data_IF_452353053857
#
_entry.id   IF_452353053857
#
_cell.length_a   1.000
_cell.length_b   1.000
_cell.length_c   1.000
_cell.angle_alpha   90.00
_cell.angle_beta   90.00
_cell.angle_gamma   90.00
#
_symmetry.space_group_name_H-M   'P 1'
#
loop_
_entity.id
_entity.type
_entity.pdbx_description
1 polymer ?
#
# COMPACT_ATOMS: atom_id res chain seq x y z
N UNK A 1 -56.12 -6.05 26.64
CA UNK A 1 -54.90 -6.42 27.53
C UNK A 1 -53.35 -6.15 26.61
N UNK A 2 -53.21 -5.64 27.26
CA UNK A 2 -51.58 -5.79 27.41
C UNK A 2 -50.92 -5.63 25.47
N UNK A 3 -50.69 -4.45 25.36
CA UNK A 3 -49.94 -3.80 24.36
C UNK A 3 -48.75 -3.15 25.11
N UNK A 4 -48.43 -2.87 25.94
CA UNK A 4 -47.49 -2.37 26.87
C UNK A 4 -46.38 -3.19 26.85
N UNK A 5 -46.48 -4.58 27.26
CA UNK A 5 -45.34 -5.22 27.57
C UNK A 5 -44.55 -5.29 25.87
N UNK A 6 -45.23 -5.66 24.95
CA UNK A 6 -44.88 -5.88 23.91
C UNK A 6 -43.66 -4.76 23.39
N UNK A 7 -44.79 -3.15 23.51
CA UNK A 7 -43.54 -2.22 23.22
C UNK A 7 -42.10 -2.15 24.12
N UNK A 8 -42.55 -2.17 25.33
CA UNK A 8 -40.85 -2.24 25.96
C UNK A 8 -40.27 -3.40 25.62
N UNK A 9 -40.57 -4.61 25.26
CA UNK A 9 -39.93 -6.00 24.94
C UNK A 9 -38.95 -5.54 23.24
N UNK A 10 -39.89 -4.69 22.59
CA UNK A 10 -39.41 -4.54 21.22
C UNK A 10 -38.30 -3.62 21.48
N UNK A 11 -38.05 -2.37 22.66
CA UNK A 11 -37.04 -1.01 22.65
C UNK A 11 -36.02 -1.78 22.98
N UNK A 12 -36.32 -2.80 24.23
CA UNK A 12 -35.40 -3.40 25.22
C UNK A 12 -34.18 -4.61 23.81
N UNK A 13 -34.99 -5.12 23.17
CA UNK A 13 -34.58 -5.94 22.18
C UNK A 13 -33.44 -5.18 21.05
N UNK A 14 -33.71 -3.79 20.50
CA UNK A 14 -33.15 -3.02 19.84
C UNK A 14 -32.14 -2.08 20.37
N UNK A 15 -32.02 -1.82 22.10
CA UNK A 15 -31.05 -1.62 22.97
C UNK A 15 -29.58 -2.44 22.73
N UNK A 16 -30.15 -3.75 22.70
CA UNK A 16 -29.29 -4.76 23.25
C UNK A 16 -29.25 -4.82 21.62
N UNK A 17 -29.14 -5.21 20.52
CA UNK A 17 -27.99 -4.55 19.29
C UNK A 17 -27.75 -3.86 18.76
N UNK A 18 -28.18 -2.54 19.03
CA UNK A 18 -26.87 -1.15 19.00
C UNK A 18 -26.32 -1.57 20.46
N UNK A 19 -25.88 -2.11 21.15
CA UNK A 19 -24.96 -2.29 22.15
C UNK A 19 -24.04 -3.24 21.15
N UNK A 20 -24.61 -4.32 21.16
CA UNK A 20 -24.14 -5.29 20.56
C UNK A 20 -23.20 -4.93 19.45
N UNK A 21 -23.68 -4.37 18.53
CA UNK A 21 -22.70 -3.46 17.15
C UNK A 21 -21.46 -2.40 17.69
N UNK A 22 -22.43 -2.36 18.79
CA UNK A 22 -20.23 -1.08 19.07
C UNK A 22 -18.93 -2.49 19.19
N UNK A 23 -19.21 -3.38 19.56
CA UNK A 23 -17.97 -4.31 19.96
C UNK A 23 -17.38 -5.48 18.28
N UNK A 24 -18.41 -4.91 17.77
CA UNK A 24 -17.95 -5.32 16.32
C UNK A 24 -16.67 -4.87 15.77
N UNK A 25 -16.41 -3.62 15.92
CA UNK A 25 -15.05 -2.32 15.65
C UNK A 25 -14.00 -2.56 16.62
N UNK A 26 -13.61 -3.58 17.70
CA UNK A 26 -12.80 -3.10 18.28
C UNK A 26 -11.22 -3.00 17.39
N UNK A 27 -11.09 -1.81 17.20
CA UNK A 27 -10.38 -0.89 16.53
C UNK A 27 -9.24 -0.49 17.03
N UNK A 28 -9.40 0.24 18.49
CA UNK A 28 -8.16 0.88 18.87
C UNK A 28 -6.65 -0.11 19.54
N UNK A 29 -6.94 -1.17 20.16
CA UNK A 29 -5.44 -1.95 20.61
C UNK A 29 -4.95 -2.83 18.97
N UNK A 30 -5.58 -3.42 18.83
CA UNK A 30 -4.90 -4.20 17.55
C UNK A 30 -4.50 -3.51 16.34
N UNK A 31 -4.96 -2.27 16.11
CA UNK A 31 -4.81 -1.24 14.87
C UNK A 31 -3.44 -0.67 15.15
N UNK A 32 -3.82 0.02 16.46
CA UNK A 32 -2.81 0.70 16.95
C UNK A 32 -1.26 0.04 16.71
N UNK A 33 -1.11 -1.29 17.28
CA UNK A 33 -0.01 -2.37 17.00
C UNK A 33 0.66 -2.38 15.88
N UNK A 34 -0.16 -2.53 14.78
CA UNK A 34 0.04 -3.25 13.92
C UNK A 34 0.22 -1.79 12.45
N UNK A 35 0.37 -0.57 13.09
CA UNK A 35 0.44 0.79 12.43
C UNK A 35 1.90 0.82 11.95
N UNK A 36 2.18 0.95 10.47
CA UNK A 36 3.52 0.96 10.26
C UNK A 36 4.07 -0.43 9.78
N UNK A 37 3.12 -1.35 10.09
CA UNK A 37 3.42 -2.80 9.54
C UNK A 37 3.95 -3.05 8.08
N UNK A 38 3.40 -2.54 7.18
CA UNK A 38 3.45 -2.58 6.01
C UNK A 38 4.80 -1.52 5.50
N UNK A 39 5.31 -0.39 6.03
CA UNK A 39 5.96 0.45 5.76
C UNK A 39 7.63 -0.01 6.39
N UNK A 40 7.49 -0.43 7.36
CA UNK A 40 8.77 -1.77 8.15
C UNK A 40 8.86 -2.93 6.85
N UNK A 41 7.96 -3.54 6.59
CA UNK A 41 7.96 -4.42 5.42
C UNK A 41 8.22 -4.23 4.30
N UNK A 42 8.60 -3.13 3.86
CA UNK A 42 9.06 -2.27 2.27
C UNK A 42 10.21 -2.04 2.39
N UNK A 43 10.66 -1.08 4.14
CA UNK A 43 11.97 -0.69 4.27
C UNK A 43 12.63 -2.25 4.00
N UNK A 44 12.46 -3.29 4.84
CA UNK A 44 13.10 -4.30 5.04
C UNK A 44 13.81 -4.99 3.68
N UNK A 45 12.65 -4.91 2.88
CA UNK A 45 12.54 -5.56 1.30
C UNK A 45 13.51 -4.84 0.15
N UNK A 46 13.65 -3.18 0.63
CA UNK A 46 14.77 -2.24 0.51
C UNK A 46 15.71 -2.11 1.15
N UNK A 47 16.04 -2.59 2.01
CA UNK A 47 17.15 -2.52 2.76
C UNK A 47 18.51 -3.80 2.32
N UNK A 48 19.17 -3.10 1.14
CA UNK A 48 20.16 -3.94 0.78
C UNK A 48 21.26 -5.01 1.37
N UNK A 49 21.96 -4.51 2.69
CA UNK A 49 22.60 -4.84 3.20
C UNK A 49 22.18 -4.62 5.05
N UNK A 50 21.96 -5.37 5.83
CA UNK A 50 20.82 -4.71 7.01
C UNK A 50 22.63 -4.77 8.25
N UNK A 51 23.62 -5.24 7.56
CA UNK A 51 24.91 -5.86 8.61
C UNK A 51 25.69 -4.29 8.39
N UNK A 52 25.60 -3.41 7.28
CA UNK A 52 26.47 -2.50 6.86
C UNK A 52 27.10 -1.53 8.15
N UNK A 53 26.26 -1.27 9.16
CA UNK A 53 27.03 -0.37 10.26
C UNK A 53 27.75 -0.95 10.68
N UNK A 54 28.02 -2.32 11.13
CA UNK A 54 28.88 -3.59 11.40
C UNK A 54 30.35 -3.48 10.44
N UNK A 55 30.42 -3.27 9.00
CA UNK A 55 31.30 -3.08 8.12
C UNK A 55 32.10 -2.13 8.52
N UNK A 56 33.28 -2.35 8.86
CA UNK A 56 34.18 -1.02 9.23
C UNK A 56 35.17 -1.45 7.20
N UNK A 57 34.57 -1.47 6.21
CA UNK A 57 35.01 -1.08 5.08
C UNK A 57 34.79 0.14 4.48
N UNK A 58 35.64 0.93 4.21
CA UNK A 58 35.18 2.31 3.55
C UNK A 58 34.06 1.94 2.41
N UNK A 59 33.24 2.83 2.26
CA UNK A 59 32.53 3.00 0.62
C UNK A 59 33.37 3.84 -0.48
N UNK A 60 33.50 2.11 -1.03
CA UNK A 60 34.01 2.67 -2.33
C UNK A 60 33.15 3.80 -2.98
N UNK A 61 32.79 5.16 -2.97
CA UNK A 61 32.05 5.51 -3.89
C UNK A 61 32.06 5.64 -5.45
N UNK A 62 31.23 6.13 -5.89
CA UNK A 62 31.01 6.33 -7.39
C UNK A 62 32.45 7.11 -8.27
N UNK A 63 33.13 6.85 -9.07
CA UNK A 63 33.99 7.27 -9.55
C UNK A 63 33.81 9.12 -10.40
N UNK A 64 34.28 9.77 -9.98
CA UNK A 64 33.69 11.24 -10.65
C UNK A 64 33.27 11.14 -12.22
N UNK A 65 33.97 10.22 -13.21
CA UNK A 65 33.81 10.12 -14.48
C UNK A 65 32.06 9.46 -14.34
N UNK A 66 32.24 8.66 -13.87
CA UNK A 66 30.68 7.97 -14.27
C UNK A 66 29.54 8.33 -13.05
N UNK A 67 30.00 9.60 -12.19
CA UNK A 67 28.84 10.65 -11.28
C UNK A 67 28.15 11.29 -12.61
N UNK A 68 29.51 11.61 -13.16
CA UNK A 68 29.37 13.21 -14.25
C UNK A 68 28.09 12.39 -15.46
N UNK A 69 28.58 11.38 -15.71
CA UNK A 69 27.66 10.31 -17.14
C UNK A 69 26.49 10.13 -16.53
N UNK A 70 26.58 9.76 -15.12
CA UNK A 70 24.77 9.51 -15.08
C UNK A 70 24.10 10.80 -14.65
N UNK A 71 24.56 11.83 -14.05
CA UNK A 71 23.86 13.26 -14.00
C UNK A 71 23.21 13.37 -15.13
N UNK A 72 24.71 13.52 -16.82
CA UNK A 72 24.15 13.46 -17.90
C UNK A 72 22.95 13.02 -18.76
N UNK A 73 23.09 11.55 -18.44
CA UNK A 73 21.93 10.37 -19.23
C UNK A 73 20.66 10.81 -18.32
N UNK A 74 20.96 11.52 -16.72
CA UNK A 74 19.48 11.97 -16.34
C UNK A 74 19.00 13.12 -17.04
N UNK A 75 20.20 14.33 -16.93
CA UNK A 75 19.18 15.63 -17.77
C UNK A 75 18.94 14.72 -19.24
N UNK A 76 19.63 14.06 -20.02
CA UNK A 76 19.16 13.62 -21.19
C UNK A 76 17.55 12.91 -21.26
N UNK A 77 17.36 12.31 -20.09
CA UNK A 77 16.36 11.68 -20.33
C UNK A 77 15.17 12.67 -20.10
N UNK A 78 15.10 14.11 -19.68
CA UNK A 78 14.12 14.49 -19.83
C UNK A 78 14.38 15.60 -21.67
N UNK A 79 15.07 15.28 -21.67
CA UNK A 79 15.34 16.55 -23.21
C UNK A 79 14.79 15.43 -24.32
N UNK A 80 15.22 13.81 -24.55
CA UNK A 80 14.92 12.96 -24.94
C UNK A 80 14.51 11.88 -23.89
N UNK A 81 12.92 11.61 -23.78
CA UNK A 81 12.63 10.78 -23.14
C UNK A 81 12.38 9.51 -23.80
N UNK A 82 12.82 8.24 -22.96
CA UNK A 82 12.76 6.81 -23.74
C UNK A 82 11.41 6.87 -24.15
N UNK A 83 11.53 6.47 -25.41
CA UNK A 83 10.35 5.90 -26.27
C UNK A 83 9.71 4.47 -26.04
N UNK A 84 9.04 4.27 -25.18
CA UNK A 84 8.75 3.11 -24.26
C UNK A 84 8.67 1.85 -25.77
N UNK A 85 9.44 1.21 -26.18
CA UNK A 85 8.89 0.26 -27.25
C UNK A 85 8.26 -0.84 -26.95
N UNK A 86 7.49 -0.82 -25.52
CA UNK A 86 6.68 -1.45 -25.41
C UNK A 86 5.97 -1.28 -23.72
N UNK A 87 5.44 0.01 -23.56
CA UNK A 87 4.74 0.21 -22.27
C UNK A 87 3.37 -0.63 -21.48
N UNK A 88 2.30 -1.14 -22.65
CA UNK A 88 1.20 -1.60 -22.02
C UNK A 88 0.87 -2.43 -23.14
N UNK A 89 1.20 -3.59 -23.27
CA UNK A 89 0.42 -4.81 -24.32
C UNK A 89 -0.02 -5.78 -22.80
N UNK A 90 -0.94 -5.19 -21.63
CA UNK A 90 -1.98 -5.46 -21.28
C UNK A 90 -3.32 -5.85 -21.68
N UNK A 91 -3.57 -6.76 -22.71
CA UNK A 91 -4.42 -6.91 -23.45
C UNK A 91 -6.31 -7.12 -22.49
N UNK A 92 -6.44 -6.25 -21.70
CA UNK A 92 -7.79 -6.53 -21.88
C UNK A 92 -8.72 -6.11 -23.11
N UNK A 93 -9.99 -7.33 -23.40
CA UNK A 93 -10.28 -7.64 -24.71
C UNK A 93 -10.75 -6.36 -25.49
N UNK A 94 -10.68 -6.16 -26.18
CA UNK A 94 -11.37 -5.33 -27.03
C UNK A 94 -12.56 -6.57 -27.78
N UNK A 95 -13.25 -7.27 -26.94
CA UNK A 95 -14.52 -7.48 -28.09
C UNK A 95 -15.18 -7.06 -29.20
N UNK A 96 -14.57 -7.25 -30.22
CA UNK A 96 -15.50 -6.83 -31.08
C UNK A 96 -16.40 -7.63 -32.10
N UNK A 97 -17.58 -7.45 -31.34
CA UNK A 97 -18.60 -7.96 -32.11
C UNK A 97 -19.00 -8.13 -33.37
N UNK A 98 -19.31 -9.10 -34.46
CA UNK A 98 -19.66 -8.46 -35.71
C UNK A 98 -18.55 -8.60 -36.81
N UNK A 99 -18.09 -9.37 -37.85
CA UNK A 99 -19.07 -10.42 -38.98
C UNK A 99 -19.42 -9.35 -40.25
N UNK A 100 -19.31 -9.88 -41.47
CA UNK A 100 -18.77 -11.33 -41.58
C UNK A 100 -17.56 -11.64 -42.28
#
# INVERSE_FOLDING_TARGET
>A
MNSRPIATALTVLGALLTLGLGGCMNTSPVWDAHFGDAVRTVRMMQTLNPNAPYNPDPVTGVDGRAATFAMDRYNQSFRNPPTDTNAYVIGVGGGSVGSP
#
